data_IF_400791663689
#
_entry.id   IF_400791663689
#
_cell.length_a   1.000
_cell.length_b   1.000
_cell.length_c   1.000
_cell.angle_alpha   90.00
_cell.angle_beta   90.00
_cell.angle_gamma   90.00
#
_symmetry.space_group_name_H-M   'P 1'
#
loop_
_entity.id
_entity.type
_entity.pdbx_description
1 polymer ?
#
# COMPACT_ATOMS: atom_id res chain seq x y z
N UNK A 1 -16.50 8.37 9.15
CA UNK A 1 -15.47 9.84 8.47
C UNK A 1 -14.42 9.26 10.13
N UNK A 2 -14.94 9.50 11.07
CA UNK A 2 -13.49 9.46 12.68
C UNK A 2 -12.88 8.36 11.93
N UNK A 3 -13.43 6.91 11.78
CA UNK A 3 -12.47 6.07 11.39
C UNK A 3 -12.24 5.53 10.00
N UNK A 4 -11.84 6.26 9.45
CA UNK A 4 -11.14 6.33 7.75
C UNK A 4 -12.32 5.65 7.14
N UNK A 5 -13.53 5.77 7.22
CA UNK A 5 -14.61 4.92 6.30
C UNK A 5 -14.99 6.21 5.11
N UNK A 6 -15.46 5.79 3.51
CA UNK A 6 -15.90 7.04 3.17
C UNK A 6 -17.37 6.64 3.29
N UNK A 7 -17.89 7.57 3.13
CA UNK A 7 -19.57 7.62 3.46
C UNK A 7 -20.23 6.85 2.38
N UNK A 8 -20.10 6.61 0.85
CA UNK A 8 -20.59 6.04 0.23
C UNK A 8 -20.59 4.35 0.53
N UNK A 9 -19.55 3.89 1.10
CA UNK A 9 -19.23 2.73 1.74
C UNK A 9 -20.11 2.60 2.82
N UNK A 10 -20.52 3.24 3.77
CA UNK A 10 -21.23 3.80 4.73
C UNK A 10 -22.73 3.26 4.28
N UNK A 11 -22.84 4.14 3.37
CA UNK A 11 -24.55 4.03 2.99
C UNK A 11 -24.58 2.89 2.09
N UNK A 12 -24.27 2.80 1.48
CA UNK A 12 -23.98 1.10 1.07
C UNK A 12 -24.06 -0.18 1.92
N UNK A 13 -23.30 -0.15 2.68
CA UNK A 13 -23.09 -1.01 3.67
C UNK A 13 -24.88 -1.28 4.71
N UNK A 14 -25.01 -0.07 4.95
CA UNK A 14 -26.28 0.14 5.82
C UNK A 14 -27.43 -0.05 5.27
N UNK A 15 -27.56 0.12 4.15
CA UNK A 15 -28.76 -0.09 2.89
C UNK A 15 -28.78 -1.74 2.90
N UNK A 16 -27.96 -2.31 2.51
CA UNK A 16 -27.84 -3.90 2.22
C UNK A 16 -28.06 -4.50 3.87
N UNK A 17 -28.08 -3.71 5.35
CA UNK A 17 -27.99 -4.59 6.39
C UNK A 17 -28.89 -5.20 6.79
N UNK A 18 -30.30 -4.30 6.11
CA UNK A 18 -31.45 -4.41 6.00
C UNK A 18 -32.64 -4.12 5.18
N UNK A 19 -31.93 -4.27 4.14
CA UNK A 19 -32.76 -4.80 2.36
C UNK A 19 -31.70 -5.59 1.66
N UNK A 20 -32.94 -6.32 0.89
CA UNK A 20 -31.73 -7.30 -0.18
C UNK A 20 -32.73 -6.41 -1.59
N UNK A 21 -31.68 -6.55 -2.36
CA UNK A 21 -32.17 -5.89 -4.02
C UNK A 21 -32.86 -7.27 -4.49
N UNK A 22 -33.93 -6.88 -5.74
CA UNK A 22 -34.63 -8.09 -6.45
C UNK A 22 -33.97 -8.18 -7.67
N UNK A 23 -34.53 -8.93 -8.47
CA UNK A 23 -34.81 -9.45 -10.02
C UNK A 23 -32.53 -9.62 -10.41
N UNK A 24 -32.53 -9.09 -11.40
CA UNK A 24 -31.77 -9.11 -11.89
C UNK A 24 -30.42 -8.46 -10.55
N UNK A 25 -30.74 -7.56 -10.31
CA UNK A 25 -29.56 -7.20 -9.01
C UNK A 25 -29.43 -7.64 -7.61
N UNK A 26 -30.24 -8.96 -7.54
CA UNK A 26 -30.27 -9.81 -6.31
C UNK A 26 -28.97 -10.37 -6.01
N UNK A 27 -27.60 -10.52 -6.52
CA UNK A 27 -26.17 -10.58 -6.36
C UNK A 27 -24.92 -9.42 -6.15
N UNK A 28 -25.93 -8.50 -7.02
CA UNK A 28 -25.25 -7.22 -6.63
C UNK A 28 -24.68 -6.62 -4.66
N UNK A 29 -23.94 -6.10 -4.60
CA UNK A 29 -23.74 -5.86 -3.17
C UNK A 29 -22.99 -4.02 -3.32
N UNK A 30 -22.49 -4.09 -4.15
CA UNK A 30 -21.45 -3.19 -4.71
C UNK A 30 -22.48 -1.87 -5.61
N UNK A 31 -23.10 -0.77 -4.91
CA UNK A 31 -24.29 0.47 -5.66
C UNK A 31 -23.66 1.82 -5.56
N UNK A 32 -23.09 2.68 -6.37
CA UNK A 32 -23.52 4.21 -6.34
C UNK A 32 -24.79 4.38 -5.48
N UNK A 33 -24.73 5.75 -4.70
CA UNK A 33 -26.13 5.93 -4.30
C UNK A 33 -27.17 6.43 -5.56
N UNK A 34 -27.02 6.65 -6.41
CA UNK A 34 -27.62 6.93 -7.86
C UNK A 34 -28.21 5.27 -8.12
N UNK A 35 -27.52 4.23 -7.84
CA UNK A 35 -27.99 2.90 -8.20
C UNK A 35 -28.84 2.42 -6.93
N UNK A 36 -28.52 2.68 -5.80
CA UNK A 36 -29.26 2.93 -4.38
C UNK A 36 -30.68 3.42 -4.41
N UNK A 37 -30.60 4.21 -4.94
CA UNK A 37 -31.82 5.35 -5.20
C UNK A 37 -32.78 4.62 -6.02
N UNK A 38 -32.37 3.97 -6.95
CA UNK A 38 -33.24 3.75 -8.36
C UNK A 38 -33.81 2.08 -7.93
N UNK A 39 -32.63 1.30 -7.15
CA UNK A 39 -32.92 -0.35 -6.73
C UNK A 39 -33.81 -0.44 -5.71
N UNK A 40 -34.08 0.54 -4.42
CA UNK A 40 -34.40 0.71 -3.39
C UNK A 40 -36.05 0.29 -3.14
N UNK A 41 -36.48 -0.42 -2.67
CA UNK A 41 -37.76 -0.80 -3.12
C UNK A 41 -38.33 -1.24 -1.21
N UNK A 42 -39.33 -0.68 -0.86
CA UNK A 42 -39.73 -1.05 0.66
C UNK A 42 -39.93 -3.10 0.55
N UNK A 43 -40.58 -3.89 -0.35
CA UNK A 43 -40.73 -4.97 -0.21
C UNK A 43 -39.11 -5.90 -0.21
N UNK A 44 -38.39 -5.40 -0.16
CA UNK A 44 -37.29 -5.92 -0.22
C UNK A 44 -36.38 -6.11 1.24
N UNK A 45 -37.34 -5.08 2.04
CA UNK A 45 -37.00 -4.96 3.66
C UNK A 45 -37.22 -6.13 4.40
N UNK A 46 -36.08 -6.57 4.74
CA UNK A 46 -36.01 -7.68 5.70
C UNK A 46 -36.77 -7.64 6.96
N UNK A 47 -37.68 -8.51 7.62
CA UNK A 47 -38.00 -8.08 9.25
C UNK A 47 -37.40 -9.17 10.42
N UNK A 48 -36.08 -9.69 9.72
CA UNK A 48 -35.42 -10.25 10.48
C UNK A 48 -34.16 -9.15 10.81
N UNK A 49 -33.08 -9.52 12.38
CA UNK A 49 -32.63 -8.40 13.19
C UNK A 49 -31.60 -8.90 12.16
N UNK A 50 -30.90 -7.76 11.56
CA UNK A 50 -29.46 -7.67 11.01
C UNK A 50 -28.54 -7.23 11.88
N UNK A 51 -27.26 -8.37 11.72
CA UNK A 51 -26.18 -8.58 12.17
C UNK A 51 -25.04 -7.59 12.08
N UNK A 52 -24.79 -6.40 12.49
CA UNK A 52 -23.13 -5.59 12.09
C UNK A 52 -22.30 -6.36 11.55
N UNK A 53 -22.05 -6.81 10.27
CA UNK A 53 -20.42 -7.19 10.12
C UNK A 53 -19.36 -6.22 9.62
N UNK A 54 -18.61 -5.81 10.57
CA UNK A 54 -17.16 -5.27 10.54
C UNK A 54 -16.26 -5.46 9.39
N UNK A 55 -16.07 -6.95 9.36
CA UNK A 55 -15.30 -7.37 8.39
C UNK A 55 -15.82 -7.07 6.64
N UNK A 56 -17.09 -7.12 6.81
CA UNK A 56 -17.45 -6.71 5.54
C UNK A 56 -18.29 -5.02 5.14
N UNK A 57 -18.12 -4.58 6.07
CA UNK A 57 -17.95 -3.13 5.84
C UNK A 57 -16.45 -2.44 5.31
N UNK A 58 -15.43 -3.35 6.06
CA UNK A 58 -13.94 -2.91 5.85
C UNK A 58 -14.14 -3.14 4.24
N UNK A 59 -14.13 -4.25 3.81
CA UNK A 59 -14.48 -5.16 2.37
C UNK A 59 -15.12 -4.40 1.47
N UNK A 60 -15.84 -3.35 1.80
CA UNK A 60 -17.33 -2.44 1.00
C UNK A 60 -16.86 -1.48 0.89
N UNK A 61 -15.95 -0.99 1.90
CA UNK A 61 -14.50 0.37 1.90
C UNK A 61 -13.34 0.15 0.79
N UNK A 62 -12.96 -0.90 1.22
CA UNK A 62 -11.68 -1.08 0.33
C UNK A 62 -12.01 -1.15 -1.24
N UNK A 63 -13.17 -1.86 -1.50
CA UNK A 63 -13.57 -1.59 -2.69
C UNK A 63 -14.05 -0.40 -3.40
N UNK A 64 -14.40 0.49 -2.50
CA UNK A 64 -14.54 1.58 -3.07
C UNK A 64 -13.55 2.60 -3.29
N UNK A 65 -12.46 2.50 -2.49
CA UNK A 65 -11.52 3.09 -2.29
C UNK A 65 -10.40 3.03 -3.69
N UNK A 66 -10.74 1.48 -4.20
CA UNK A 66 -9.88 0.93 -5.11
C UNK A 66 -10.39 1.37 -6.49
N UNK A 67 -11.85 1.82 -6.54
CA UNK A 67 -12.47 2.36 -7.57
C UNK A 67 -12.26 4.37 -7.77
N UNK A 68 -11.86 4.77 -6.72
CA UNK A 68 -11.50 5.80 -6.91
C UNK A 68 -10.55 6.55 -8.27
N UNK A 69 -10.57 7.25 -8.86
CA UNK A 69 -9.36 7.66 -9.62
C UNK A 69 -7.95 7.91 -9.07
N UNK A 70 -6.50 7.84 -8.94
CA UNK A 70 -5.80 7.99 -8.50
C UNK A 70 -5.72 9.42 -7.91
N UNK A 71 -6.23 10.57 -8.71
CA UNK A 71 -6.28 12.11 -7.78
C UNK A 71 -7.49 12.10 -7.08
N UNK A 72 -8.49 11.13 -6.90
CA UNK A 72 -9.13 11.33 -6.28
C UNK A 72 -9.00 10.80 -4.54
N UNK A 73 -7.88 9.50 -5.04
CA UNK A 73 -7.86 8.61 -3.91
C UNK A 73 -6.54 9.51 -2.99
N UNK A 74 -5.63 10.14 -3.71
CA UNK A 74 -5.14 10.74 -3.57
C UNK A 74 -5.34 12.07 -2.36
N UNK A 75 -6.18 12.99 -2.99
CA UNK A 75 -7.06 13.58 -2.26
C UNK A 75 -7.53 13.23 -0.79
N UNK A 76 -8.18 12.47 -0.64
CA UNK A 76 -8.52 11.92 0.60
C UNK A 76 -7.30 11.24 1.26
N UNK A 77 -6.20 10.54 1.04
CA UNK A 77 -5.16 9.85 1.73
C UNK A 77 -4.39 11.05 2.20
N UNK A 78 -4.16 11.80 1.29
CA UNK A 78 -2.85 12.88 1.77
C UNK A 78 -3.09 13.79 3.32
N UNK A 79 -4.31 13.54 3.71
CA UNK A 79 -4.60 14.51 5.27
C UNK A 79 -3.60 13.36 6.21
N UNK A 80 -3.79 11.64 5.79
CA UNK A 80 -3.79 10.95 6.66
C UNK A 80 -2.16 10.65 6.51
N UNK A 81 -1.76 10.94 4.94
CA UNK A 81 -0.31 10.45 4.93
C UNK A 81 0.76 11.63 5.59
N UNK A 82 0.39 12.94 6.06
CA UNK A 82 0.85 13.92 6.40
C UNK A 82 0.09 14.04 7.93
N UNK A 83 -0.29 12.72 8.30
CA UNK A 83 0.04 12.81 9.91
C UNK A 83 1.40 12.36 10.30
N UNK A 84 2.08 11.58 9.66
CA UNK A 84 3.53 10.81 9.93
C UNK A 84 4.22 11.51 8.95
N UNK A 85 4.05 11.63 8.03
CA UNK A 85 4.84 12.03 6.90
C UNK A 85 5.08 13.56 6.78
N UNK A 86 6.12 13.79 7.44
CA UNK A 86 6.42 15.65 7.17
C UNK A 86 7.03 16.35 6.44
N UNK A 87 8.40 15.24 5.87
CA UNK A 87 9.27 15.83 4.87
C UNK A 87 8.21 16.08 3.47
N UNK A 88 9.50 17.05 2.39
CA UNK A 88 8.70 16.96 1.39
C UNK A 88 9.19 15.89 0.43
N UNK A 89 8.20 14.84 0.27
CA UNK A 89 7.49 13.94 -0.21
C UNK A 89 6.45 13.87 -1.58
N UNK A 90 6.61 13.18 -2.48
CA UNK A 90 5.70 13.14 -3.39
C UNK A 90 4.22 12.58 -2.75
N UNK A 91 3.47 13.30 -2.11
CA UNK A 91 2.67 12.45 -1.82
C UNK A 91 1.40 11.86 -2.59
N UNK A 92 1.56 12.48 -3.61
CA UNK A 92 0.50 11.31 -4.53
C UNK A 92 1.37 10.00 -4.93
N UNK A 93 2.80 9.88 -5.29
CA UNK A 93 3.21 8.77 -5.34
C UNK A 93 2.76 7.94 -4.09
N UNK A 94 3.30 8.49 -3.07
CA UNK A 94 2.98 7.49 -1.46
C UNK A 94 1.41 7.20 -1.41
N UNK A 95 0.22 7.92 -2.02
CA UNK A 95 -0.74 7.16 -2.35
C UNK A 95 -1.24 6.43 -3.29
N UNK A 96 -0.94 6.49 -4.29
CA UNK A 96 -0.39 5.45 -5.52
C UNK A 96 0.11 3.98 -4.55
N UNK A 97 1.09 3.86 -3.86
CA UNK A 97 1.21 2.55 -3.20
C UNK A 97 0.27 2.04 -2.61
N UNK A 98 -0.93 2.90 -1.85
CA UNK A 98 -1.65 2.50 -0.86
C UNK A 98 -3.10 1.95 -1.61
N UNK A 99 -3.63 2.53 -2.81
CA UNK A 99 -4.69 2.49 -2.92
C UNK A 99 -4.73 1.15 -2.79
N UNK A 100 -4.34 -0.15 -3.71
CA UNK A 100 -4.82 -1.29 -4.09
C UNK A 100 -4.52 -2.00 -2.76
N UNK A 101 -4.12 -1.52 -1.25
CA UNK A 101 -3.80 -2.06 0.32
C UNK A 101 -4.73 -1.76 0.51
N UNK A 102 -5.47 -0.50 0.91
CA UNK A 102 -5.71 0.39 1.81
C UNK A 102 -7.54 0.14 1.98
N UNK A 103 -7.64 -0.49 3.44
CA UNK A 103 -8.99 -1.12 3.55
C UNK A 103 -10.17 0.33 4.22
N UNK A 104 -8.69 0.85 5.01
CA UNK A 104 -9.37 2.05 5.87
C UNK A 104 -8.14 3.44 5.58
N UNK A 105 -8.68 4.35 5.72
CA UNK A 105 -7.90 5.45 5.60
C UNK A 105 -6.95 6.29 7.11
N UNK A 106 -7.95 5.33 7.99
CA UNK A 106 -7.00 5.62 9.11
C UNK A 106 -5.85 4.48 9.30
N UNK A 107 -5.35 3.41 8.36
CA UNK A 107 -4.47 2.41 8.64
C UNK A 107 -2.99 3.23 7.71
N UNK A 108 -3.29 4.57 7.28
CA UNK A 108 -2.13 4.66 6.18
C UNK A 108 -1.42 5.74 7.07
N UNK A 109 -1.54 6.25 7.86
CA UNK A 109 -0.38 6.47 9.12
C UNK A 109 0.53 5.88 9.37
N UNK A 110 0.58 4.13 10.31
CA UNK A 110 0.98 3.19 10.43
C UNK A 110 2.33 2.53 9.07
N UNK A 111 1.20 2.92 7.71
CA UNK A 111 1.84 2.19 6.43
C UNK A 111 2.89 3.10 5.55
N UNK A 112 2.84 4.03 6.31
CA UNK A 112 3.87 5.05 5.44
C UNK A 112 4.92 5.93 6.80
N UNK A 113 4.55 5.77 7.59
CA UNK A 113 5.29 6.22 8.67
C UNK A 113 7.01 6.50 8.55
N UNK A 114 7.79 5.17 8.01
CA UNK A 114 8.70 4.92 7.62
C UNK A 114 9.37 5.59 6.62
N UNK A 115 8.63 6.81 6.18
CA UNK A 115 9.47 7.80 5.08
C UNK A 115 10.04 8.71 5.55
N UNK A 116 9.20 9.45 6.91
CA UNK A 116 9.52 10.32 7.23
C UNK A 116 10.86 9.90 8.29
N UNK A 117 11.12 8.70 8.94
CA UNK A 117 12.10 8.10 9.64
C UNK A 117 11.84 6.90 9.62
N UNK A 118 13.37 6.09 8.81
CA UNK A 118 13.12 4.73 9.35
C UNK A 118 12.87 4.14 10.88
N UNK A 119 12.00 3.27 11.20
CA UNK A 119 12.05 2.70 12.22
C UNK A 119 13.63 1.79 12.41
N UNK A 120 13.84 1.58 13.66
CA UNK A 120 14.41 0.91 14.61
C UNK A 120 14.39 -0.72 14.28
N UNK A 121 14.84 -1.89 13.19
CA UNK A 121 14.44 -2.92 12.90
C UNK A 121 15.62 -3.91 13.11
N UNK A 122 14.84 -5.21 13.66
CA UNK A 122 15.63 -6.81 14.18
C UNK A 122 16.41 -6.89 12.55
N UNK A 123 18.23 -7.23 12.89
CA UNK A 123 18.23 -8.23 11.97
C UNK A 123 17.81 -9.29 11.36
N UNK A 124 17.04 -9.71 12.35
CA UNK A 124 15.98 -11.23 11.90
C UNK A 124 15.11 -10.69 10.22
N UNK A 125 14.56 -9.28 10.21
CA UNK A 125 13.83 -9.11 8.68
C UNK A 125 14.72 -9.22 8.13
N UNK A 126 16.36 -9.76 7.64
CA UNK A 126 16.48 -9.79 6.59
C UNK A 126 16.64 -11.38 6.23
N UNK A 127 16.19 -12.10 6.90
CA UNK A 127 15.87 -13.59 6.62
C UNK A 127 14.58 -13.99 5.90
N UNK A 128 14.32 -14.30 5.05
CA UNK A 128 13.77 -14.32 4.01
C UNK A 128 13.18 -16.12 3.29
N UNK A 129 12.95 -16.84 3.44
CA UNK A 129 12.94 -18.17 2.84
C UNK A 129 12.84 -18.13 1.22
N UNK A 130 11.51 -17.05 1.00
CA UNK A 130 11.31 -17.13 -0.22
C UNK A 130 12.47 -16.28 -1.16
N UNK A 131 12.68 -15.57 -0.57
CA UNK A 131 13.86 -14.91 -1.03
C UNK A 131 15.47 -15.33 -1.30
N UNK A 132 15.24 -16.46 -0.22
CA UNK A 132 16.52 -16.97 0.13
C UNK A 132 17.71 -16.72 0.82
N UNK A 133 16.89 -15.61 1.73
CA UNK A 133 17.60 -14.33 2.43
C UNK A 133 18.02 -15.18 3.49
N UNK A 134 19.53 -14.54 4.42
CA UNK A 134 19.93 -14.64 5.39
C UNK A 134 20.47 -13.24 5.85
N UNK A 135 21.07 -12.76 7.17
CA UNK A 135 22.17 -11.67 7.39
C UNK A 135 22.99 -11.47 6.44
N UNK A 136 23.61 -12.93 6.57
CA UNK A 136 24.74 -12.52 5.60
C UNK A 136 24.87 -12.44 4.02
N UNK A 137 23.84 -13.36 3.68
CA UNK A 137 23.60 -12.59 2.04
C UNK A 137 23.24 -11.31 1.84
N UNK A 138 22.04 -10.99 2.76
CA UNK A 138 21.75 -9.63 2.36
C UNK A 138 22.56 -8.35 2.75
N UNK A 139 23.95 -8.52 3.45
CA UNK A 139 25.10 -7.51 3.78
C UNK A 139 25.84 -7.64 2.49
N UNK A 140 26.20 -8.59 1.84
CA UNK A 140 26.89 -9.08 0.46
C UNK A 140 25.59 -8.39 -0.34
N UNK A 141 24.88 -8.43 -0.53
CA UNK A 141 23.80 -7.93 -1.32
C UNK A 141 24.05 -6.22 -1.24
N UNK A 142 23.46 -5.92 -0.22
CA UNK A 142 24.16 -4.20 0.55
C UNK A 142 25.50 -3.95 -0.75
N UNK A 143 26.49 -4.36 0.26
CA UNK A 143 27.59 -4.13 -0.60
C UNK A 143 27.70 -3.73 -1.91
N UNK A 144 27.12 -4.73 -2.48
CA UNK A 144 26.91 -4.84 -3.93
C UNK A 144 25.93 -3.85 -4.65
N UNK A 145 25.07 -3.10 -4.06
CA UNK A 145 23.73 -2.85 -4.69
C UNK A 145 24.33 -1.66 -4.38
N UNK A 146 24.58 -0.77 -3.04
CA UNK A 146 24.88 0.93 -2.86
C UNK A 146 25.68 1.26 -3.88
N UNK A 147 27.16 0.83 -4.32
CA UNK A 147 27.84 1.15 -5.77
C UNK A 147 27.23 1.57 -6.70
N UNK A 148 26.53 0.55 -7.45
CA UNK A 148 25.42 0.36 -8.44
C UNK A 148 24.03 1.60 -8.72
N UNK A 149 23.42 1.53 -7.16
CA UNK A 149 23.00 2.68 -6.78
C UNK A 149 23.27 3.98 -7.41
N UNK A 150 24.46 4.33 -6.93
CA UNK A 150 25.13 5.61 -6.56
C UNK A 150 25.52 5.88 -7.94
N UNK A 151 25.79 5.23 -8.76
CA UNK A 151 26.07 5.12 -9.87
C UNK A 151 25.22 5.72 -11.11
N UNK A 152 24.19 5.55 -10.81
CA UNK A 152 22.50 5.57 -11.62
C UNK A 152 22.83 7.21 -12.06
N UNK A 153 22.75 7.13 -13.71
CA UNK A 153 22.31 8.45 -14.06
C UNK A 153 20.94 9.51 -13.61
N UNK A 154 20.13 8.69 -13.38
CA UNK A 154 18.95 9.34 -12.74
C UNK A 154 18.35 8.62 -12.33
N UNK A 155 17.63 9.14 -10.81
CA UNK A 155 16.99 8.44 -10.22
C UNK A 155 15.28 7.89 -10.15
N UNK A 156 14.79 7.02 -11.19
CA UNK A 156 13.78 6.92 -11.91
C UNK A 156 13.21 5.74 -11.29
N UNK A 157 12.06 5.14 -11.33
CA UNK A 157 11.75 3.64 -11.06
C UNK A 157 12.20 2.98 -12.05
N UNK A 158 12.27 3.21 -13.65
CA UNK A 158 12.78 2.48 -14.44
C UNK A 158 14.48 2.01 -14.27
N UNK A 159 15.12 3.42 -14.19
CA UNK A 159 16.78 2.99 -13.85
C UNK A 159 17.31 2.34 -12.43
N UNK A 160 16.23 2.19 -11.85
CA UNK A 160 16.90 2.08 -10.56
C UNK A 160 16.10 0.38 -10.58
N UNK A 161 15.13 0.12 -11.08
CA UNK A 161 14.82 -1.38 -11.33
C UNK A 161 15.34 -2.14 -12.16
N UNK A 162 16.13 -1.62 -13.27
CA UNK A 162 16.96 -2.45 -14.21
C UNK A 162 18.31 -2.47 -13.57
N UNK A 163 18.70 -1.26 -13.08
CA UNK A 163 20.04 -1.56 -12.49
C UNK A 163 19.68 -2.38 -11.13
N UNK A 164 18.60 -2.53 -10.83
CA UNK A 164 18.87 -3.80 -9.48
C UNK A 164 18.96 -5.10 -10.19
N UNK A 165 17.98 -5.30 -11.42
CA UNK A 165 17.70 -6.48 -12.32
C UNK A 165 19.46 -7.08 -12.70
N UNK A 166 19.65 -6.31 -13.56
CA UNK A 166 21.29 -6.22 -13.82
C UNK A 166 22.26 -6.60 -13.36
N UNK A 167 22.46 -6.18 -12.18
CA UNK A 167 22.86 -6.55 -10.76
C UNK A 167 22.78 -7.80 -10.66
N UNK A 168 21.25 -8.42 -10.11
CA UNK A 168 21.06 -9.43 -9.64
C UNK A 168 21.69 -10.73 -10.81
N UNK A 169 21.42 -10.44 -11.81
CA UNK A 169 21.86 -11.47 -12.80
C UNK A 169 23.36 -11.59 -13.00
N UNK A 170 24.17 -10.47 -13.09
CA UNK A 170 25.73 -10.44 -13.03
C UNK A 170 26.40 -11.45 -11.41
N UNK A 171 25.22 -11.18 -10.44
CA UNK A 171 25.41 -11.76 -9.29
C UNK A 171 25.04 -13.50 -9.12
N UNK A 172 24.56 -13.86 -10.17
CA UNK A 172 24.09 -15.13 -10.54
C UNK A 172 22.91 -15.41 -9.54
N UNK A 173 22.07 -14.20 -8.95
CA UNK A 173 20.99 -14.52 -7.97
C UNK A 173 19.65 -13.77 -8.47
N UNK A 174 18.49 -14.42 -7.75
CA UNK A 174 16.97 -14.06 -7.98
C UNK A 174 16.95 -12.50 -8.01
N UNK A 175 16.27 -12.11 -8.88
CA UNK A 175 15.87 -10.54 -8.40
C UNK A 175 15.37 -9.98 -6.81
N UNK A 176 14.82 -11.30 -6.47
CA UNK A 176 14.06 -11.16 -4.97
C UNK A 176 15.42 -11.29 -3.57
N UNK A 177 16.46 -12.03 -4.24
CA UNK A 177 17.53 -12.30 -3.22
C UNK A 177 18.25 -10.63 -2.90
N UNK A 178 17.84 -9.87 -3.95
CA UNK A 178 18.80 -8.51 -3.95
C UNK A 178 17.72 -7.73 -3.35
N UNK A 179 16.51 -7.48 -4.33
CA UNK A 179 15.19 -6.72 -3.59
C UNK A 179 14.91 -6.46 -2.25
N UNK A 180 15.00 -7.88 -1.77
CA UNK A 180 14.49 -7.56 -0.44
C UNK A 180 15.29 -6.94 1.20
N UNK A 181 16.87 -7.51 0.78
CA UNK A 181 17.75 -6.07 1.86
C UNK A 181 17.50 -5.12 1.26
N UNK A 182 17.55 -4.25 0.09
CA UNK A 182 17.04 -3.07 -0.08
C UNK A 182 16.12 -2.63 0.12
N UNK A 183 14.53 -3.45 0.44
CA UNK A 183 13.86 -2.89 0.63
C UNK A 183 13.90 -2.24 2.31
N UNK A 184 14.08 -3.65 2.92
CA UNK A 184 14.44 -3.78 4.58
C UNK A 184 14.98 -2.70 4.90
N UNK A 185 16.44 -2.83 4.18
CA UNK A 185 17.09 -1.66 5.12
C UNK A 185 16.54 -0.12 4.81
N UNK A 186 15.74 -0.06 2.87
CA UNK A 186 15.00 1.36 3.21
C UNK A 186 13.76 2.01 3.76
N UNK A 187 13.09 0.73 4.36
CA UNK A 187 11.88 0.74 4.95
C UNK A 187 12.12 0.64 6.27
N UNK A 188 12.74 -0.26 6.85
CA UNK A 188 13.11 -0.68 7.99
C UNK A 188 11.48 -1.23 8.62
N UNK A 189 10.78 -2.26 7.75
CA UNK A 189 9.42 -2.88 8.14
C UNK A 189 9.38 -4.30 7.00
N UNK A 190 8.97 -5.48 7.62
CA UNK A 190 8.65 -6.86 6.75
C UNK A 190 7.50 -6.39 5.86
N UNK A 191 6.86 -5.14 5.71
CA UNK A 191 5.28 -5.15 5.41
C UNK A 191 5.55 -3.81 4.86
N UNK A 192 5.62 -3.35 3.89
CA UNK A 192 5.39 -1.82 2.99
C UNK A 192 4.18 -2.34 1.89
N UNK A 193 3.96 -0.67 1.59
CA UNK A 193 2.63 -0.45 0.58
C UNK A 193 3.31 -0.98 -0.45
N UNK A 194 4.75 -0.72 -0.76
CA UNK A 194 5.43 -0.62 -2.15
C UNK A 194 7.08 -2.14 -1.88
N UNK A 195 7.35 -2.07 -3.52
CA UNK A 195 8.55 -2.70 -3.32
C UNK A 195 10.12 -1.95 -3.57
N UNK A 196 10.99 -2.56 -3.45
CA UNK A 196 12.35 -1.50 -3.24
C UNK A 196 12.40 -0.81 -3.88
N UNK A 197 11.68 -0.78 -6.05
CA UNK A 197 12.50 0.05 -6.20
C UNK A 197 11.59 1.74 -5.89
N UNK A 198 10.24 1.49 -5.88
CA UNK A 198 9.30 2.44 -5.53
C UNK A 198 9.27 2.99 -4.16
N UNK A 199 9.70 2.45 -3.29
CA UNK A 199 10.62 3.38 -2.14
C UNK A 199 11.64 3.73 -2.22
N UNK A 200 13.01 3.43 -2.62
CA UNK A 200 13.93 4.05 -3.34
C UNK A 200 13.74 5.21 -4.10
N UNK A 201 12.58 5.22 -4.93
CA UNK A 201 12.68 6.08 -5.95
C UNK A 201 11.97 7.42 -4.99
N UNK A 202 10.90 6.90 -4.35
CA UNK A 202 10.14 8.13 -3.23
C UNK A 202 11.03 8.70 -2.14
N UNK A 203 11.77 8.12 -1.45
CA UNK A 203 13.36 8.27 -0.52
C UNK A 203 14.25 9.36 -1.11
N UNK A 204 14.27 9.18 -2.78
CA UNK A 204 15.22 9.71 -2.92
C UNK A 204 16.67 8.93 -2.73
N UNK A 205 17.96 9.71 -3.81
CA UNK A 205 18.99 8.73 -4.00
C UNK A 205 20.00 8.86 -2.27
N UNK A 206 19.92 10.17 -2.00
CA UNK A 206 20.58 10.33 -0.78
C UNK A 206 20.20 9.90 0.66
N UNK A 207 18.91 9.79 0.69
CA UNK A 207 18.19 9.32 1.85
C UNK A 207 18.61 7.49 1.52
N UNK A 208 18.26 7.18 0.45
CA UNK A 208 18.02 5.81 0.08
C UNK A 208 19.65 5.23 0.67
N UNK A 209 20.97 5.66 -0.09
CA UNK A 209 22.39 5.16 0.08
C UNK A 209 22.53 5.49 2.27
N UNK A 210 21.99 6.71 2.03
CA UNK A 210 22.54 6.82 3.91
C UNK A 210 21.78 5.04 4.26
N UNK A 211 20.68 5.05 4.17
CA UNK A 211 20.00 3.59 4.67
C UNK A 211 20.32 2.51 4.58
N UNK A 212 20.63 2.06 3.13
CA UNK A 212 21.75 1.06 3.00
C UNK A 212 22.46 0.88 3.61
N UNK A 213 23.06 1.87 3.66
CA UNK A 213 24.83 2.19 4.29
C UNK A 213 24.51 2.33 6.17
N UNK A 214 23.49 2.10 6.78
CA UNK A 214 23.17 2.51 8.39
C UNK A 214 22.90 0.88 8.58
#
# INVERSE_FOLDING_TARGET
>A
KAEGYLTDAILNYVALLGWSPKGELAEQEIFSLDELVKAFDLTGISKSPAIFDKAKLDHFNAVYLRAMSPEDFAKVAAPYIRQTVKGDFDVAAIAALLQARCEKLTDIPEKVDFFDACPAYDVEFFTNKKSKTNPEVCKAMLEAAIPMLEALPQWTDETIHDGLVSLAEQLGVKNATLMWPVRIAAAGKLVTPGGAVEICRILGRDETLKRLRA
#
